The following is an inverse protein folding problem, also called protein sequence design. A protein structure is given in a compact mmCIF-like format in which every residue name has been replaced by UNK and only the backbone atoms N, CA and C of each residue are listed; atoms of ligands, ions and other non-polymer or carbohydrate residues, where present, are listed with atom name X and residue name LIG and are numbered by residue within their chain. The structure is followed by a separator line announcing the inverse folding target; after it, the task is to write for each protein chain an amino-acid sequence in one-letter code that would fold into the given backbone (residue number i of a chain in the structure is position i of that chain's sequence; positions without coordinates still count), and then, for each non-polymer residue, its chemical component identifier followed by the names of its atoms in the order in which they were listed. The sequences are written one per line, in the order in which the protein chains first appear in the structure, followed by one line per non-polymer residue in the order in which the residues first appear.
data_IF_276641912550
#
_entry.id   IF_276641912550
#
_cell.length_a   1.000
_cell.length_b   1.000
_cell.length_c   1.000
_cell.angle_alpha   90.00
_cell.angle_beta   90.00
_cell.angle_gamma   90.00
#
_symmetry.space_group_name_H-M   'P 1'
#
loop_
_entity.id
_entity.type
_entity.pdbx_description
1 polymer ?
#
# COMPACT_ATOMS: atom_id res chain seq x y z
N UNK A 1 -28.05 5.27 3.06
CA UNK A 1 -27.37 4.92 2.94
C UNK A 1 -26.17 5.90 3.56
N UNK A 2 -26.77 7.05 3.55
CA UNK A 2 -25.81 8.31 4.51
C UNK A 2 -25.18 7.66 5.86
N UNK A 3 -26.08 7.75 6.67
CA UNK A 3 -26.53 6.85 7.84
C UNK A 3 -25.71 5.82 8.13
N UNK A 4 -25.80 4.74 7.49
CA UNK A 4 -24.95 3.50 6.94
C UNK A 4 -23.24 3.77 7.26
N UNK A 5 -23.12 4.49 6.38
CA UNK A 5 -21.91 4.64 6.13
C UNK A 5 -21.14 6.04 7.17
N UNK A 6 -21.96 7.00 8.11
CA UNK A 6 -21.84 7.69 8.99
C UNK A 6 -21.64 6.35 10.49
N UNK A 7 -22.63 5.61 10.66
CA UNK A 7 -22.62 4.52 11.77
C UNK A 7 -20.68 4.01 11.44
N UNK A 8 -20.90 3.13 10.31
CA UNK A 8 -19.91 2.84 9.99
C UNK A 8 -18.32 3.52 10.39
N UNK A 9 -18.20 4.39 9.84
CA UNK A 9 -17.22 5.49 9.92
C UNK A 9 -16.89 5.87 11.69
N UNK A 10 -18.41 5.80 12.25
CA UNK A 10 -18.04 6.12 14.17
C UNK A 10 -17.63 4.66 14.37
N UNK A 11 -17.99 3.62 14.33
CA UNK A 11 -17.90 2.36 14.83
C UNK A 11 -16.27 2.17 13.86
N UNK A 12 -15.54 2.33 13.25
CA UNK A 12 -14.09 2.28 12.49
C UNK A 12 -13.23 3.44 13.70
N UNK A 13 -13.58 4.64 13.84
CA UNK A 13 -13.00 5.66 14.43
C UNK A 13 -12.94 5.79 16.39
N UNK A 14 -14.17 4.82 16.47
CA UNK A 14 -13.86 4.18 18.22
C UNK A 14 -12.96 2.94 18.32
N UNK A 15 -12.72 1.96 17.27
CA UNK A 15 -12.05 0.65 17.66
C UNK A 15 -10.75 1.17 18.01
N UNK A 16 -10.56 0.06 18.89
CA UNK A 16 -9.04 0.02 19.61
C UNK A 16 -8.14 -0.05 18.34
N UNK A 17 -8.90 -1.34 17.47
CA UNK A 17 -7.81 -1.81 16.49
C UNK A 17 -7.19 -0.44 15.62
N UNK A 18 -8.41 -0.05 15.32
CA UNK A 18 -7.52 0.99 14.43
C UNK A 18 -6.89 2.35 14.67
N UNK A 19 -6.79 2.97 16.45
CA UNK A 19 -6.22 3.47 16.94
C UNK A 19 -4.50 3.02 16.87
N UNK A 20 -4.65 1.92 17.58
CA UNK A 20 -3.43 0.84 17.73
C UNK A 20 -2.48 1.07 15.91
N UNK A 21 -3.44 0.33 14.99
CA UNK A 21 -2.75 0.87 13.73
C UNK A 21 -2.21 1.82 13.47
N UNK A 22 -3.46 2.78 13.48
CA UNK A 22 -2.66 4.08 13.04
C UNK A 22 -1.33 5.12 13.62
N UNK A 23 -1.64 4.48 15.32
CA UNK A 23 -0.06 4.69 16.20
C UNK A 23 1.16 4.43 15.31
N UNK A 24 0.79 2.87 15.21
CA UNK A 24 1.98 1.88 14.59
C UNK A 24 2.33 2.40 13.29
N UNK A 25 1.83 3.15 12.45
CA UNK A 25 1.89 2.99 11.56
C UNK A 25 2.61 4.46 11.01
N UNK A 26 2.09 5.54 12.17
CA UNK A 26 2.79 6.83 12.60
C UNK A 26 3.97 6.48 12.88
N UNK A 27 4.22 5.88 14.21
CA UNK A 27 5.51 5.49 14.76
C UNK A 27 6.66 5.22 13.82
N UNK A 28 6.57 4.12 12.70
CA UNK A 28 7.28 3.54 11.94
C UNK A 28 8.10 4.31 11.00
N UNK A 29 6.90 5.29 10.21
CA UNK A 29 7.23 6.50 9.72
C UNK A 29 8.09 7.55 10.37
N UNK A 30 7.42 7.81 11.36
CA UNK A 30 8.28 8.51 12.01
C UNK A 30 10.08 8.71 12.43
N UNK A 31 10.20 6.45 12.54
CA UNK A 31 11.66 6.88 12.87
C UNK A 31 12.66 5.67 11.57
N UNK A 32 11.58 5.91 10.54
CA UNK A 32 12.06 5.12 9.68
C UNK A 32 13.50 6.46 9.01
N UNK A 33 13.66 7.89 8.92
CA UNK A 33 14.58 8.63 8.54
C UNK A 33 15.55 8.46 9.33
N UNK A 34 15.16 8.86 11.25
CA UNK A 34 16.59 8.61 11.97
C UNK A 34 17.05 7.16 12.08
N UNK A 35 16.53 6.17 11.74
CA UNK A 35 17.07 5.14 12.32
C UNK A 35 18.17 4.74 10.18
N UNK A 36 17.48 5.12 9.30
CA UNK A 36 18.16 4.91 7.67
C UNK A 36 19.36 5.96 8.09
N UNK A 37 19.77 7.29 8.58
CA UNK A 37 20.87 8.04 8.64
C UNK A 37 21.83 7.35 9.80
N UNK A 38 21.44 6.52 10.86
CA UNK A 38 21.74 6.10 11.89
C UNK A 38 22.34 4.55 10.83
N UNK A 39 22.25 4.21 10.19
CA UNK A 39 22.16 3.07 9.09
C UNK A 39 23.68 3.78 8.58
N UNK A 40 23.30 4.45 7.84
CA UNK A 40 24.62 5.17 7.08
C UNK A 40 25.49 5.63 7.12
N UNK A 41 25.50 6.64 8.46
CA UNK A 41 26.59 6.57 9.35
C UNK A 41 27.20 5.38 9.85
N UNK A 42 26.73 4.41 10.64
CA UNK A 42 27.07 3.07 11.66
C UNK A 42 28.11 2.55 9.76
N UNK A 43 27.54 2.60 8.47
CA UNK A 43 27.84 2.04 7.54
C UNK A 43 29.19 2.62 7.16
N UNK A 44 29.33 3.84 6.86
CA UNK A 44 29.99 5.09 6.42
C UNK A 44 31.31 4.35 7.35
N UNK A 45 30.72 4.48 8.81
CA UNK A 45 32.00 4.63 10.09
C UNK A 45 32.99 2.85 9.52
N UNK A 46 32.46 2.11 9.48
CA UNK A 46 32.96 0.70 9.02
C UNK A 46 33.36 0.80 7.58
N UNK A 47 32.91 0.96 6.53
CA UNK A 47 33.70 1.12 5.38
C UNK A 47 35.21 1.71 5.23
N UNK A 48 35.35 3.26 6.47
CA UNK A 48 36.23 3.81 6.42
C UNK A 48 37.21 3.09 7.38
N UNK A 49 37.03 2.68 8.29
CA UNK A 49 38.18 1.63 8.98
C UNK A 49 38.30 0.04 8.23
N UNK A 50 38.32 -0.09 7.35
CA UNK A 50 38.41 -1.54 6.24
C UNK A 50 39.32 -1.42 5.59
N UNK A 51 39.88 0.15 5.39
CA UNK A 51 41.42 0.69 4.18
C UNK A 51 41.87 -0.17 3.04
N UNK A 52 40.68 -1.04 2.30
CA UNK A 52 40.49 -1.61 1.34
C UNK A 52 40.26 -1.00 0.15
N UNK A 53 40.63 -1.25 -1.10
CA UNK A 53 39.81 -0.46 -2.20
C UNK A 53 38.92 -0.91 -2.42
N UNK A 54 38.13 -1.69 -2.40
CA UNK A 54 36.61 -2.31 -2.22
C UNK A 54 36.32 -1.58 -1.54
N UNK A 55 36.66 -0.79 -0.14
CA UNK A 55 35.40 -0.29 0.86
C UNK A 55 35.47 0.90 0.41
N UNK A 56 36.88 1.72 -0.27
CA UNK A 56 36.69 3.04 -1.27
C UNK A 56 35.78 3.23 -2.43
N UNK A 57 35.65 1.97 -2.96
CA UNK A 57 34.85 1.97 -4.06
C UNK A 57 33.06 1.88 -3.45
N UNK A 58 33.35 1.54 -2.72
CA UNK A 58 31.82 1.16 -1.65
C UNK A 58 31.64 2.53 -0.86
N UNK A 59 32.59 3.14 -0.89
CA UNK A 59 31.93 4.56 -0.07
C UNK A 59 31.66 5.70 -0.94
N UNK A 60 32.19 5.51 -2.47
CA UNK A 60 32.06 6.38 -3.20
C UNK A 60 30.49 6.38 -3.95
N UNK A 61 30.48 4.83 -4.03
CA UNK A 61 29.05 4.84 -4.37
C UNK A 61 28.06 4.93 -3.13
N UNK A 62 28.26 4.89 -1.83
CA UNK A 62 27.35 5.35 -1.12
C UNK A 62 26.91 6.61 -0.99
N UNK A 63 27.47 7.72 -1.57
CA UNK A 63 27.48 8.89 -1.59
C UNK A 63 27.12 9.83 -0.25
N UNK A 64 27.31 11.18 -0.53
CA UNK A 64 26.74 12.00 0.38
C UNK A 64 24.79 12.03 0.92
N UNK A 65 24.95 11.73 2.31
CA UNK A 65 23.77 11.83 2.46
C UNK A 65 22.71 13.25 2.30
N UNK A 66 21.74 13.13 1.54
CA UNK A 66 21.14 14.22 0.95
C UNK A 66 20.67 14.77 2.00
N UNK A 67 21.10 16.19 2.13
CA UNK A 67 19.99 17.72 3.13
C UNK A 67 18.86 17.84 2.88
N UNK A 68 18.02 17.77 1.08
CA UNK A 68 17.49 17.70 1.06
C UNK A 68 16.00 16.67 0.52
N UNK A 69 14.94 16.85 1.36
CA UNK A 69 13.52 16.34 1.19
C UNK A 69 12.90 16.49 0.02
N UNK A 70 12.16 15.65 -0.77
CA UNK A 70 11.16 16.35 -1.50
C UNK A 70 10.14 15.66 -1.30
N UNK A 71 9.19 16.64 -0.96
CA UNK A 71 7.30 15.75 -0.62
C UNK A 71 6.99 15.29 -2.21
N UNK A 72 7.16 15.52 -3.15
CA UNK A 72 6.69 15.03 -4.06
C UNK A 72 7.03 13.14 -4.34
N UNK A 73 8.40 13.24 -3.64
CA UNK A 73 7.89 11.17 -3.44
C UNK A 73 7.21 10.55 -2.44
N UNK A 74 7.39 11.59 -1.09
CA UNK A 74 6.34 11.47 -0.23
C UNK A 74 4.66 11.08 -0.86
N UNK A 75 4.39 12.14 -2.03
CA UNK A 75 2.95 12.25 -2.34
C UNK A 75 2.43 10.59 -3.44
N UNK A 76 3.82 10.72 -4.18
CA UNK A 76 3.85 9.37 -5.17
C UNK A 76 3.95 8.69 -4.78
N UNK A 77 4.90 8.21 -3.40
CA UNK A 77 4.94 7.09 -2.52
C UNK A 77 4.02 6.38 -1.95
N UNK A 78 4.15 5.42 -1.85
CA UNK A 78 3.51 3.93 -1.41
C UNK A 78 3.95 4.09 0.11
N UNK A 79 2.20 3.50 1.04
CA UNK A 79 2.71 2.74 2.30
C UNK A 79 4.25 2.13 2.32
N UNK A 80 4.74 2.08 3.26
CA UNK A 80 5.76 1.08 3.68
C UNK A 80 5.49 -0.66 3.46
N UNK A 81 6.11 -1.18 2.81
CA UNK A 81 6.01 -2.48 3.09
C UNK A 81 5.45 -3.15 4.53
N UNK A 82 5.43 -2.75 5.61
CA UNK A 82 5.09 -3.00 6.95
C UNK A 82 3.84 -2.24 7.26
N UNK A 83 4.10 -0.76 6.89
CA UNK A 83 2.65 -0.42 7.22
C UNK A 83 1.27 -0.87 6.25
N UNK A 84 1.55 -0.99 4.83
CA UNK A 84 0.94 -1.67 4.08
C UNK A 84 0.08 -3.37 4.82
N UNK A 85 0.93 -4.13 5.18
CA UNK A 85 0.40 -4.95 5.77
C UNK A 85 -0.28 -4.54 7.07
N UNK A 86 -0.06 -3.60 8.09
CA UNK A 86 -0.67 -3.11 9.11
C UNK A 86 -2.12 -2.60 8.69
N UNK A 87 -1.85 -1.75 7.70
CA UNK A 87 -3.42 -0.90 7.36
C UNK A 87 -4.36 -2.29 6.81
N UNK A 88 -3.68 -2.89 6.17
CA UNK A 88 -4.92 -4.35 5.38
C UNK A 88 -5.31 -4.71 6.48
N UNK A 89 -4.41 -5.91 7.32
CA UNK A 89 -4.84 -6.36 8.82
C UNK A 89 -5.94 -5.31 9.60
N UNK A 90 -5.72 -4.12 9.61
CA UNK A 90 -6.75 -3.14 10.16
C UNK A 90 -8.51 -3.41 9.38
N UNK A 91 -8.12 -3.32 8.30
CA UNK A 91 -9.06 -3.75 7.44
C UNK A 91 -9.86 -4.79 7.66
N UNK A 92 -9.05 -6.08 7.81
CA UNK A 92 -9.64 -7.22 8.05
C UNK A 92 -10.28 -7.46 9.26
N UNK A 93 -9.75 -6.57 10.57
CA UNK A 93 -10.86 -6.67 11.64
C UNK A 93 -11.60 -5.55 11.37
N UNK A 94 -11.58 -4.26 10.82
CA UNK A 94 -12.71 -3.69 10.86
C UNK A 94 -13.83 -4.93 10.02
N UNK A 95 -13.71 -5.67 8.82
CA UNK A 95 -14.68 -6.30 8.30
C UNK A 95 -14.70 -7.39 9.08
N UNK A 96 -14.71 -8.51 9.94
CA UNK A 96 -14.82 -9.19 10.58
C UNK A 96 -15.18 -9.02 11.36
N UNK A 97 -15.07 -7.89 12.45
CA UNK A 97 -15.65 -7.23 13.72
C UNK A 97 -17.50 -7.44 13.67
N UNK A 98 -17.96 -6.69 12.14
CA UNK A 98 -19.23 -7.03 12.01
C UNK A 98 -19.85 -8.67 12.00
N UNK A 99 -19.15 -9.52 11.99
CA UNK A 99 -19.49 -11.01 11.76
C UNK A 99 -19.69 -11.36 13.12
N UNK A 100 -18.07 -11.08 13.95
CA UNK A 100 -18.82 -11.35 15.15
C UNK A 100 -19.16 -10.81 16.37
N UNK A 101 -19.56 -9.84 16.70
CA UNK A 101 -20.89 -9.25 17.12
C UNK A 101 -21.95 -9.16 16.49
N UNK A 102 -22.46 -10.09 15.48
CA UNK A 102 -23.82 -10.01 14.83
C UNK A 102 -24.64 -8.73 14.60
N UNK A 103 -23.72 -7.58 14.29
CA UNK A 103 -23.96 -6.02 13.85
C UNK A 103 -24.87 -6.49 12.50
N UNK A 104 -24.63 -7.31 11.86
CA UNK A 104 -25.51 -7.80 10.60
C UNK A 104 -26.48 -7.71 10.27
N UNK A 105 -26.98 -8.67 11.52
CA UNK A 105 -28.41 -8.85 11.84
C UNK A 105 -29.25 -7.93 12.08
N UNK A 106 -28.54 -7.10 12.68
CA UNK A 106 -30.01 -6.61 13.18
C UNK A 106 -29.96 -4.48 12.35
N UNK A 107 -28.70 -4.68 11.28
CA UNK A 107 -28.73 -3.64 10.27
C UNK A 107 -29.18 -4.63 8.76
N UNK A 108 -29.23 -5.61 8.79
CA UNK A 108 -29.76 -6.36 7.80
C UNK A 108 -31.25 -6.01 7.38
N UNK A 109 -32.34 -6.18 8.21
CA UNK A 109 -33.72 -6.02 8.32
C UNK A 109 -33.92 -4.49 8.21
N UNK A 110 -33.13 -3.25 8.08
CA UNK A 110 -33.78 -1.70 8.04
C UNK A 110 -32.72 -1.15 6.78
N UNK A 111 -32.46 -2.23 5.87
CA UNK A 111 -31.82 -1.75 4.29
C UNK A 111 -33.06 -2.49 3.50
N UNK A 112 -33.10 -1.68 2.54
CA UNK A 112 -33.44 -1.65 0.98
C UNK A 112 -33.03 -3.32 0.41
N UNK A 113 -31.48 -3.59 0.44
CA UNK A 113 -30.66 -4.41 0.59
C UNK A 113 -29.60 -4.50 0.88
N UNK A 114 -29.18 -6.19 0.87
CA UNK A 114 -28.09 -6.48 2.07
C UNK A 114 -26.66 -5.94 1.06
N UNK A 115 -26.69 -5.45 -0.42
CA UNK A 115 -25.42 -5.15 -1.14
C UNK A 115 -24.77 -3.35 -0.64
N UNK A 116 -26.05 -2.84 -0.03
CA UNK A 116 -25.62 -1.26 0.92
C UNK A 116 -24.50 -1.82 1.86
N UNK A 117 -24.68 -2.67 2.31
CA UNK A 117 -23.87 -2.75 3.55
C UNK A 117 -22.34 -3.14 2.98
N UNK A 118 -22.27 -4.04 1.98
CA UNK A 118 -20.96 -3.84 1.50
C UNK A 118 -20.17 -2.62 0.81
N UNK A 119 -21.23 -1.99 0.10
CA UNK A 119 -20.63 -0.35 -0.64
C UNK A 119 -20.37 0.50 0.70
N UNK A 120 -21.22 0.63 1.66
CA UNK A 120 -20.86 1.09 2.76
C UNK A 120 -19.53 1.25 3.38
N UNK A 121 -19.01 -0.33 3.71
CA UNK A 121 -18.16 -0.76 4.19
C UNK A 121 -17.10 -0.42 3.21
N UNK A 122 -17.03 -0.63 1.72
CA UNK A 122 -16.20 -0.05 0.85
C UNK A 122 -15.47 1.55 0.84
N UNK A 123 -16.56 2.04 1.08
CA UNK A 123 -16.62 3.63 0.92
C UNK A 123 -15.58 4.30 2.32
N UNK A 124 -16.09 3.64 3.62
CA UNK A 124 -15.70 4.10 4.85
C UNK A 124 -14.12 3.32 4.25
N UNK A 125 -13.62 2.09 3.61
CA UNK A 125 -12.42 1.70 3.50
C UNK A 125 -11.31 3.04 2.64
N UNK A 126 -12.03 3.74 1.88
CA UNK A 126 -11.70 4.34 1.19
C UNK A 126 -11.35 5.61 1.69
N UNK A 127 -12.03 6.22 3.14
CA UNK A 127 -11.69 7.33 4.04
C UNK A 127 -10.25 6.61 5.01
N UNK A 128 -10.47 5.66 5.54
CA UNK A 128 -9.37 5.08 6.31
C UNK A 128 -8.07 4.97 5.03
N UNK A 129 -7.88 4.52 3.98
CA UNK A 129 -6.98 4.40 2.92
C UNK A 129 -6.44 6.01 3.33
N UNK A 130 -7.26 7.32 2.72
CA UNK A 130 -6.57 8.73 3.15
C UNK A 130 -6.07 8.67 4.34
N UNK A 131 -6.94 8.85 5.36
CA UNK A 131 -6.11 8.64 6.69
C UNK A 131 -4.65 8.09 6.80
N UNK A 132 -4.65 6.88 6.40
CA UNK A 132 -3.46 6.36 6.71
C UNK A 132 -2.37 6.99 6.21
N UNK A 133 -2.40 7.57 4.06
CA UNK A 133 -1.84 8.28 3.73
C UNK A 133 -1.50 9.46 4.10
N UNK A 134 -2.40 10.01 4.76
CA UNK A 134 -1.97 11.50 5.68
C UNK A 134 -1.39 11.24 7.04
N UNK A 135 -1.17 10.39 7.77
CA UNK A 135 -0.65 9.77 8.85
C UNK A 135 0.76 9.94 8.18
N UNK A 136 0.99 8.67 6.98
CA UNK A 136 2.14 8.30 6.75
C UNK A 136 3.15 9.49 6.36
N UNK A 137 2.12 10.34 5.69
CA UNK A 137 3.08 11.71 5.16
C UNK A 137 3.51 12.67 6.88
N UNK A 138 2.66 12.78 7.34
CA UNK A 138 3.01 13.25 8.69
C UNK A 138 4.43 12.50 9.38
N UNK A 139 4.22 11.68 9.76
CA UNK A 139 5.37 10.83 10.20
C UNK A 139 6.68 10.69 9.67
N UNK A 140 6.68 10.71 8.00
CA UNK A 140 7.59 10.85 7.61
C UNK A 140 8.19 12.35 7.30
N UNK A 141 7.47 13.43 7.16
CA UNK A 141 7.90 14.33 7.71
C UNK A 141 8.80 15.01 8.78
N UNK A 142 8.01 14.72 9.99
CA UNK A 142 8.74 14.49 11.33
C UNK A 142 10.10 13.90 11.76
N UNK A 143 9.95 12.35 11.34
CA UNK A 143 11.27 11.52 10.86
C UNK A 143 12.36 12.57 10.32
N UNK A 144 12.10 12.84 8.90
CA UNK A 144 13.21 13.82 7.99
C UNK A 144 13.50 15.18 8.95
N UNK A 145 12.91 16.09 9.33
CA UNK A 145 12.46 17.18 10.35
C UNK A 145 13.51 16.96 11.60
N UNK A 146 13.81 15.84 12.40
CA UNK A 146 14.29 15.37 13.53
C UNK A 146 15.73 14.93 13.05
N UNK A 147 16.16 14.66 11.23
CA UNK A 147 17.32 14.34 11.15
C UNK A 147 18.06 15.72 10.46
N UNK A 148 17.23 17.03 10.65
CA UNK A 148 17.52 18.15 9.90
C UNK A 148 17.78 18.11 8.42
N UNK A 149 16.97 17.54 8.06
CA UNK A 149 16.44 17.48 5.99
C UNK A 149 15.86 18.76 6.03
N UNK A 150 16.15 19.43 4.77
CA UNK A 150 15.00 20.93 4.28
C UNK A 150 14.29 19.95 3.75
N UNK A 151 12.90 20.65 3.64
CA UNK A 151 11.85 20.17 3.28
C UNK A 151 11.45 20.85 1.89
N UNK A 152 11.79 20.29 0.29
CA UNK A 152 11.63 20.70 -0.49
C UNK A 152 9.66 20.49 -1.32
N UNK A 153 8.93 21.22 -2.05
CA UNK A 153 7.88 21.12 -2.33
C UNK A 153 7.91 20.75 -3.51
N UNK A 154 8.81 20.43 -4.54
CA UNK A 154 8.61 21.11 -5.43
C UNK A 154 8.95 19.47 -6.48
N UNK A 155 9.48 18.45 -6.67
CA UNK A 155 9.84 16.98 -7.19
C UNK A 155 9.34 16.11 -7.12
N UNK A 156 8.82 15.05 -7.65
CA UNK A 156 8.54 13.93 -8.00
C UNK A 156 10.18 13.46 -8.66
N UNK A 157 11.05 12.09 -7.99
CA UNK A 157 11.87 11.47 -8.66
C UNK A 157 11.58 10.31 -8.71
N UNK A 158 10.83 9.38 -9.99
CA UNK A 158 10.94 8.26 -10.23
C UNK A 158 12.24 7.44 -10.32
N UNK A 159 12.56 6.14 -9.62
CA UNK A 159 13.86 5.61 -9.71
C UNK A 159 14.83 5.81 -8.97
N UNK A 160 15.88 5.02 -8.90
CA UNK A 160 16.68 5.12 -8.09
C UNK A 160 17.93 6.00 -8.51
N UNK A 161 18.72 6.75 -8.07
CA UNK A 161 19.94 7.55 -8.24
C UNK A 161 20.82 6.81 -8.61
N UNK A 162 21.48 6.41 -9.99
CA UNK A 162 22.27 6.00 -10.33
C UNK A 162 23.21 5.65 -9.15
N UNK A 163 23.68 4.47 -9.56
CA UNK A 163 24.23 3.94 -8.41
C UNK A 163 25.65 4.40 -8.75
N UNK A 164 26.36 4.67 -9.77
CA UNK A 164 27.95 4.74 -10.48
C UNK A 164 27.88 6.37 -10.20
N UNK A 165 27.06 6.91 -10.37
CA UNK A 165 27.13 8.71 -10.03
C UNK A 165 26.51 9.08 -9.35
N UNK A 166 25.61 8.65 -8.48
CA UNK A 166 24.63 9.64 -7.83
C UNK A 166 23.65 10.36 -7.92
N UNK A 167 23.79 10.19 -9.94
CA UNK A 167 23.10 11.58 -10.12
C UNK A 167 21.44 10.95 -10.37
N UNK A 168 20.64 11.58 -10.45
CA UNK A 168 19.08 11.27 -10.67
C UNK A 168 18.96 11.74 -11.88
N UNK A 169 18.79 10.60 -13.20
CA UNK A 169 18.86 10.70 -14.51
C UNK A 169 17.83 12.15 -15.04
N UNK A 170 17.84 12.93 -15.37
CA UNK A 170 16.83 13.82 -15.82
C UNK A 170 15.95 13.46 -16.26
N UNK A 171 15.35 12.56 -17.09
CA UNK A 171 14.26 11.75 -17.74
C UNK A 171 12.97 11.12 -16.89
N UNK A 172 13.89 10.89 -15.19
CA UNK A 172 12.95 10.70 -14.19
C UNK A 172 12.69 11.09 -13.02
N UNK A 173 12.56 12.85 -13.50
CA UNK A 173 12.36 13.68 -12.94
C UNK A 173 11.10 14.62 -13.26
N UNK A 174 10.04 14.54 -12.49
CA UNK A 174 8.46 15.12 -12.88
C UNK A 174 8.09 15.92 -11.55
N UNK A 175 6.77 16.86 -12.39
CA UNK A 175 6.33 17.71 -12.08
C UNK A 175 5.41 17.17 -10.67
N UNK A 176 5.54 17.88 -9.64
CA UNK A 176 4.08 17.66 -8.67
C UNK A 176 2.98 17.01 -8.92
N UNK A 177 2.68 17.46 -10.22
CA UNK A 177 1.08 17.07 -11.00
C UNK A 177 1.05 15.38 -11.42
N UNK A 178 2.24 14.94 -11.85
CA UNK A 178 2.66 13.52 -12.07
C UNK A 178 2.64 12.87 -10.31
N UNK A 179 2.99 13.47 -9.36
CA UNK A 179 3.34 12.68 -8.17
C UNK A 179 2.13 12.62 -7.37
N UNK A 180 1.08 13.04 -7.65
CA UNK A 180 -0.33 13.51 -7.37
C UNK A 180 -1.17 12.12 -8.31
N UNK A 181 -0.97 11.76 -9.56
CA UNK A 181 -1.09 10.71 -10.77
C UNK A 181 -0.78 9.73 -9.99
N UNK A 182 -0.02 9.16 -9.80
CA UNK A 182 0.69 8.42 -9.00
C UNK A 182 0.12 8.17 -7.81
N UNK A 183 0.18 8.75 -7.08
CA UNK A 183 -0.68 8.86 -5.63
C UNK A 183 -1.98 7.96 -6.00
N UNK A 184 -2.88 9.10 -7.31
CA UNK A 184 -4.29 8.31 -7.33
C UNK A 184 -4.32 6.77 -8.18
N UNK A 185 -3.49 6.81 -8.56
CA UNK A 185 -3.41 5.50 -9.16
C UNK A 185 -2.86 4.20 -8.26
N UNK A 186 -2.14 4.27 -7.23
CA UNK A 186 -1.64 3.55 -6.08
C UNK A 186 -2.97 3.37 -5.24
N UNK A 187 -3.53 4.52 -4.75
CA UNK A 187 -4.59 4.42 -4.13
C UNK A 187 -5.68 3.76 -4.68
N UNK A 188 -6.22 3.51 -6.10
CA UNK A 188 -6.82 2.53 -6.19
C UNK A 188 -6.43 1.38 -6.91
N UNK A 189 -4.86 0.88 -6.93
CA UNK A 189 -4.61 -0.59 -6.43
C UNK A 189 -4.74 -1.10 -5.18
N UNK A 190 -4.45 -0.06 -4.42
CA UNK A 190 -4.84 0.11 -2.89
C UNK A 190 -6.28 -0.26 -2.71
N UNK A 191 -6.91 0.36 -2.80
CA UNK A 191 -8.51 -0.46 -3.20
C UNK A 191 -9.02 -1.48 -3.93
N UNK A 192 -8.07 -2.16 -4.88
CA UNK A 192 -8.74 -3.14 -5.63
C UNK A 192 -7.85 -4.41 -4.31
N UNK A 193 -7.02 -4.13 -3.38
CA UNK A 193 -6.85 -5.01 -2.26
C UNK A 193 -7.68 -5.19 -1.01
N UNK A 194 -8.31 -4.35 -0.99
CA UNK A 194 -9.33 -3.82 -0.25
C UNK A 194 -10.28 -4.63 -0.38
N UNK A 195 -10.85 -4.32 -1.50
CA UNK A 195 -12.06 -5.15 -2.19
C UNK A 195 -11.56 -6.87 -2.19
N UNK A 196 -10.45 -7.22 -2.38
CA UNK A 196 -10.37 -8.42 -2.02
C UNK A 196 -10.47 -9.31 -0.67
N UNK A 197 -9.64 -8.38 0.49
CA UNK A 197 -10.08 -8.80 1.51
C UNK A 197 -11.67 -8.33 1.98
N UNK A 198 -12.20 -7.59 1.32
CA UNK A 198 -13.66 -7.70 2.09
C UNK A 198 -14.58 -8.57 0.97
N UNK A 199 -14.02 -9.49 0.11
CA UNK A 199 -14.90 -10.71 -0.24
C UNK A 199 -14.16 -11.75 0.45
N UNK A 200 -12.91 -11.42 0.67
CA UNK A 200 -12.92 -13.20 1.52
C UNK A 200 -13.02 -13.02 3.16
N UNK A 201 -13.01 -11.72 3.62
CA UNK A 201 -13.91 -11.64 5.09
C UNK A 201 -15.40 -11.65 5.12
N UNK A 202 -15.91 -10.82 4.29
CA UNK A 202 -17.61 -11.04 4.66
C UNK A 202 -18.37 -11.67 3.38
N UNK A 203 -17.98 -11.49 1.99
CA UNK A 203 -18.53 -12.32 1.15
C UNK A 203 -18.27 -13.59 1.41
N UNK A 204 -17.39 -14.39 1.35
CA UNK A 204 -16.46 -15.90 1.97
C UNK A 204 -16.89 -16.07 3.52
N UNK A 205 -16.61 -14.82 3.79
CA UNK A 205 -16.87 -15.22 6.20
C UNK A 205 -15.55 -15.53 6.20
N UNK A 206 -14.64 -15.97 5.94
CA UNK A 206 -13.54 -16.19 6.27
C UNK A 206 -12.22 -15.21 6.68
N UNK A 207 -12.09 -15.12 8.21
CA UNK A 207 -11.33 -14.07 8.69
C UNK A 207 -9.82 -14.96 8.47
N UNK A 208 -9.58 -15.93 8.64
CA UNK A 208 -8.14 -16.57 8.60
C UNK A 208 -7.79 -16.41 7.04
N UNK A 209 -8.63 -16.68 5.86
CA UNK A 209 -8.14 -16.52 4.61
C UNK A 209 -7.70 -14.59 4.74
N UNK A 210 -8.86 -13.79 4.70
CA UNK A 210 -8.57 -12.39 4.92
C UNK A 210 -7.41 -12.10 5.84
N UNK A 211 -6.80 -12.13 6.49
CA UNK A 211 -5.62 -12.39 7.45
C UNK A 211 -4.27 -12.93 6.71
N UNK A 212 -4.68 -14.14 5.86
CA UNK A 212 -3.44 -14.77 5.51
C UNK A 212 -2.82 -13.64 4.40
N UNK A 213 -4.43 -13.32 3.18
CA UNK A 213 -3.85 -12.56 2.06
C UNK A 213 -3.67 -10.86 2.42
N UNK A 214 -4.11 -10.67 3.34
CA UNK A 214 -3.64 -9.45 3.75
C UNK A 214 -2.20 -9.04 4.19
N UNK A 215 -1.55 -10.35 5.23
CA UNK A 215 -0.17 -10.08 5.59
C UNK A 215 0.70 -10.66 3.87
N UNK A 216 0.51 -11.58 3.14
CA UNK A 216 0.75 -11.75 1.95
C UNK A 216 1.14 -10.85 0.94
N UNK A 217 0.14 -10.22 0.33
CA UNK A 217 -0.41 -8.83 0.04
C UNK A 217 0.43 -7.38 0.32
N UNK A 218 0.45 -7.40 1.65
CA UNK A 218 0.87 -6.06 2.35
C UNK A 218 2.74 -6.58 2.22
N UNK A 219 2.98 -7.64 2.74
CA UNK A 219 4.68 -7.81 2.89
C UNK A 219 5.33 -8.10 1.40
N UNK A 220 4.61 -8.40 0.44
CA UNK A 220 5.14 -8.24 -0.75
C UNK A 220 5.56 -9.69 -0.70
N UNK A 221 5.37 -10.90 -0.24
CA UNK A 221 5.56 -12.42 -0.15
C UNK A 221 4.69 -13.20 -1.59
N UNK A 222 3.77 -12.10 -2.31
CA UNK A 222 3.51 -12.77 -3.19
C UNK A 222 3.86 -13.00 -4.64
N UNK A 223 4.96 -12.22 -5.02
CA UNK A 223 5.86 -12.33 -5.92
C UNK A 223 6.32 -13.76 -6.14
N UNK A 224 6.71 -14.73 -4.96
CA UNK A 224 7.46 -15.68 -5.25
C UNK A 224 6.24 -17.41 -6.03
N UNK A 225 4.62 -16.66 -5.12
CA UNK A 225 3.44 -17.34 -6.19
C UNK A 225 3.08 -17.08 -7.48
N UNK A 226 3.37 -15.95 -7.78
CA UNK A 226 3.19 -15.36 -8.92
C UNK A 226 4.27 -15.86 -10.14
N UNK A 227 5.20 -15.93 -9.70
CA UNK A 227 6.73 -16.28 -10.47
C UNK A 227 6.39 -18.10 -10.83
N UNK A 228 5.94 -19.07 -9.79
CA UNK A 228 5.07 -20.53 -9.68
C UNK A 228 4.30 -20.42 -10.95
N UNK A 229 3.49 -19.39 -10.45
CA UNK A 229 2.20 -19.70 -11.70
C UNK A 229 2.80 -19.20 -13.14
N UNK A 230 3.25 -18.28 -12.72
CA UNK A 230 4.09 -17.45 -14.49
C UNK A 230 4.78 -18.89 -15.16
N UNK A 231 5.38 -19.52 -14.23
CA UNK A 231 6.13 -20.87 -15.21
C UNK A 231 5.31 -21.89 -15.61
N UNK A 232 4.08 -22.23 -15.01
CA UNK A 232 3.04 -22.71 -15.45
C UNK A 232 2.27 -22.73 -16.60
N UNK A 233 2.22 -21.23 -16.67
CA UNK A 233 1.47 -20.75 -17.75
C UNK A 233 1.99 -20.53 -19.09
N UNK A 234 3.54 -20.14 -18.20
CA UNK A 234 4.30 -20.07 -19.94
C UNK A 234 4.65 -21.39 -20.45
N UNK A 235 4.34 -22.78 -19.51
CA UNK A 235 5.01 -23.59 -20.39
C UNK A 235 3.59 -24.35 -20.68
N UNK A 236 1.97 -24.07 -20.29
CA UNK A 236 1.05 -24.73 -20.79
C UNK A 236 0.94 -24.01 -21.96
N UNK A 237 0.65 -22.56 -22.07
CA UNK A 237 0.39 -21.94 -23.01
C UNK A 237 1.83 -21.43 -24.20
N UNK A 238 2.81 -21.83 -23.86
CA UNK A 238 4.15 -21.72 -24.73
C UNK A 238 4.19 -19.96 -24.93
N UNK A 239 3.62 -18.92 -23.77
CA UNK A 239 4.13 -17.33 -23.87
C UNK A 239 5.49 -17.62 -23.62
N UNK A 240 6.41 -16.60 -24.67
CA UNK A 240 7.63 -15.72 -24.42
C UNK A 240 7.71 -15.17 -22.93
N UNK A 241 7.06 -14.54 -22.81
CA UNK A 241 7.18 -12.81 -21.57
C UNK A 241 6.06 -12.68 -20.94
N UNK A 242 5.28 -13.71 -20.80
CA UNK A 242 4.16 -13.04 -19.81
C UNK A 242 4.23 -13.58 -18.19
N UNK A 243 4.25 -12.56 -17.01
CA UNK A 243 4.61 -11.86 -16.40
C UNK A 243 3.27 -11.96 -15.41
N UNK A 244 2.75 -12.33 -14.99
CA UNK A 244 1.34 -12.72 -13.94
C UNK A 244 1.46 -10.98 -13.25
N UNK A 245 2.92 -11.04 -12.47
CA UNK A 245 2.87 -9.75 -11.64
C UNK A 245 2.94 -8.63 -11.86
N UNK A 246 2.47 -8.53 -13.65
CA UNK A 246 2.87 -7.45 -14.09
C UNK A 246 1.05 -6.89 -14.20
N UNK A 247 0.11 -7.86 -13.63
CA UNK A 247 -1.13 -7.56 -14.05
C UNK A 247 -1.91 -7.98 -12.71
N UNK A 248 -0.97 -7.67 -11.18
CA UNK A 248 -1.68 -7.91 -10.27
C UNK A 248 -1.32 -6.80 -9.14
N UNK A 249 -2.53 -6.68 -8.66
CA UNK A 249 -3.14 -4.90 -7.63
C UNK A 249 -1.05 -4.65 -6.70
N UNK A 250 -1.05 -5.84 -6.10
CA UNK A 250 0.02 -5.59 -5.08
C UNK A 250 1.43 -5.81 -5.76
N UNK A 251 1.74 -6.11 -7.01
CA UNK A 251 3.01 -5.77 -7.24
C UNK A 251 2.72 -4.71 -8.00
N UNK A 252 1.80 -4.14 -8.99
CA UNK A 252 1.66 -3.00 -9.96
C UNK A 252 1.95 -1.18 -8.40
N UNK A 253 1.34 -2.15 -7.09
CA UNK A 253 1.31 -0.88 -6.17
C UNK A 253 2.75 -0.64 -5.27
N UNK A 254 3.98 -1.41 -5.98
CA UNK A 254 4.85 -1.26 -5.47
C UNK A 254 6.10 -0.62 -6.50
N UNK A 255 5.48 -1.07 -7.39
CA UNK A 255 6.19 -0.20 -8.82
C UNK A 255 6.59 1.14 -8.88
N UNK A 256 7.30 1.84 -9.88
CA UNK A 256 7.15 3.07 -10.11
C UNK A 256 6.54 3.26 -11.32
N UNK A 257 5.12 3.71 -11.25
CA UNK A 257 4.34 3.41 -12.53
C UNK A 257 4.75 4.00 -13.73
N UNK A 258 5.40 5.77 -13.18
CA UNK A 258 6.26 6.14 -14.19
C UNK A 258 7.32 6.01 -14.91
N UNK A 259 7.99 5.17 -13.94
CA UNK A 259 9.63 4.94 -14.45
C UNK A 259 9.00 3.74 -15.32
N UNK A 260 8.90 2.64 -15.31
CA UNK A 260 8.19 1.64 -16.02
C UNK A 260 7.15 2.02 -17.31
N UNK A 261 6.31 2.94 -17.23
CA UNK A 261 5.71 3.36 -18.38
C UNK A 261 4.33 2.68 -18.29
N UNK A 262 3.93 2.11 -17.23
CA UNK A 262 2.83 0.86 -16.84
C UNK A 262 1.67 1.95 -16.11
N UNK A 263 1.23 3.10 -16.19
CA UNK A 263 0.25 3.98 -15.64
C UNK A 263 -1.19 3.54 -16.38
N UNK A 264 -1.05 3.49 -17.38
CA UNK A 264 -2.35 2.84 -18.13
C UNK A 264 -2.64 1.34 -17.65
N UNK A 265 -1.80 0.34 -17.73
CA UNK A 265 -1.94 -0.89 -17.35
C UNK A 265 -2.58 -0.69 -15.39
N UNK A 266 -1.64 -0.43 -15.04
CA UNK A 266 -1.87 0.38 -13.29
C UNK A 266 -3.24 0.34 -13.50
N UNK A 267 -3.86 1.66 -14.01
CA UNK A 267 -5.08 2.32 -13.95
C UNK A 267 -6.40 1.17 -14.40
N UNK A 268 -6.07 0.19 -15.56
CA UNK A 268 -7.01 -0.78 -16.20
C UNK A 268 -7.36 -1.55 -14.92
N UNK A 269 -5.78 -2.10 -14.51
CA UNK A 269 -5.92 -3.79 -13.53
C UNK A 269 -6.97 -3.02 -12.12
N UNK A 270 -6.58 -1.97 -11.88
CA UNK A 270 -7.09 -1.50 -10.63
C UNK A 270 -8.82 -1.76 -11.15
N UNK A 271 -9.30 -0.51 -11.77
CA UNK A 271 -10.74 -0.57 -12.20
C UNK A 271 -11.27 -2.22 -12.58
N UNK A 272 -10.74 -2.79 -13.07
CA UNK A 272 -11.39 -4.17 -13.18
C UNK A 272 -11.23 -5.07 -11.95
N UNK A 273 -10.19 -5.13 -11.13
CA UNK A 273 -9.83 -5.22 -9.94
C UNK A 273 -11.38 -5.25 -9.30
N UNK A 274 -11.45 -3.78 -8.71
CA UNK A 274 -12.26 -3.12 -7.38
C UNK A 274 -13.69 -3.54 -8.34
N UNK A 275 -14.04 -3.35 -9.43
CA UNK A 275 -15.52 -3.70 -9.85
C UNK A 275 -15.87 -5.82 -9.92
N UNK A 276 -15.18 -5.57 -10.70
CA UNK A 276 -15.03 -7.33 -10.13
C UNK A 276 -15.23 -7.89 -8.84
N UNK A 277 -14.15 -7.59 -8.25
CA UNK A 277 -14.19 -8.20 -6.52
C UNK A 277 -15.55 -7.50 -5.93
N UNK A 278 -16.20 -6.30 -5.96
CA UNK A 278 -17.39 -6.31 -5.08
C UNK A 278 -18.33 -6.01 -5.78
N UNK A 279 -18.44 -6.82 -6.89
CA UNK A 279 -19.79 -7.53 -7.46
C UNK A 279 -19.55 -8.75 -7.01
N UNK A 280 -18.77 -9.61 -7.10
CA UNK A 280 -18.92 -10.85 -6.48
C UNK A 280 -18.86 -10.69 -5.01
N UNK A 281 -18.54 -9.78 -4.08
CA UNK A 281 -18.51 -9.88 -3.06
C UNK A 281 -20.34 -9.60 -2.32
N UNK A 282 -20.73 -8.76 -3.20
CA UNK A 282 -22.38 -8.06 -3.73
C UNK A 282 -23.07 -9.50 -3.58
N UNK A 283 -22.71 -9.98 -4.50
CA UNK A 283 -23.48 -11.41 -5.57
C UNK A 283 -23.62 -12.41 -4.11
N UNK A 284 -22.33 -12.93 -3.51
CA UNK A 284 -21.86 -13.62 -2.72
C UNK A 284 -22.52 -13.40 -1.24
N UNK A 285 -22.23 -11.91 -1.22
CA UNK A 285 -23.17 -11.38 0.37
C UNK A 285 -24.88 -11.76 0.18
N UNK A 286 -25.32 -11.36 -0.45
CA UNK A 286 -27.06 -11.47 -1.04
C UNK A 286 -27.18 -12.61 -1.15
N UNK A 287 -26.79 -13.88 -1.71
CA UNK A 287 -27.14 -15.12 -1.52
C UNK A 287 -26.65 -15.73 0.22
N UNK A 288 -25.76 -15.19 0.93
CA UNK A 288 -25.63 -16.14 2.22
C UNK A 288 -26.88 -15.72 2.87
N UNK A 289 -27.23 -16.51 3.21
CA UNK A 289 -28.40 -17.25 4.46
C UNK A 289 -27.08 -16.20 5.81
N UNK A 290 -28.12 -15.29 6.67
CA UNK A 290 -27.68 -14.86 7.94
C UNK A 290 -28.33 -15.95 8.69
N UNK A 291 -27.64 -16.83 9.09
CA UNK A 291 -27.56 -17.99 10.75
C UNK A 291 -27.38 -17.03 11.84
#
# INVERSE_FOLDING_TARGET
MGNVIRMDLYRLTKSLSFKICLLVVFLLNAIEAPVSKIIYNVGKSLLEKQNSADAQESLEKMGEWSADFHIGNLVAGQLGVICTAVFLLCIVYFCFADIQHGYIKNVAGQLPSRGHTIISKFVVIQFTTLVFYVVTIIGNIIGNVIIGQHIKFDLFYAGSKDLETGAVEPDKVFSMGAAFGEFAIKWLLLSGMCALILLLTTGIGSNVAGTIVAVLCGAGFTGLAYSGITAGINKLFKFKNFELSDYMPDSLYRTNLFEENCVLRALIVAVITIVVLMYLTTTLYNKKDIK
#
